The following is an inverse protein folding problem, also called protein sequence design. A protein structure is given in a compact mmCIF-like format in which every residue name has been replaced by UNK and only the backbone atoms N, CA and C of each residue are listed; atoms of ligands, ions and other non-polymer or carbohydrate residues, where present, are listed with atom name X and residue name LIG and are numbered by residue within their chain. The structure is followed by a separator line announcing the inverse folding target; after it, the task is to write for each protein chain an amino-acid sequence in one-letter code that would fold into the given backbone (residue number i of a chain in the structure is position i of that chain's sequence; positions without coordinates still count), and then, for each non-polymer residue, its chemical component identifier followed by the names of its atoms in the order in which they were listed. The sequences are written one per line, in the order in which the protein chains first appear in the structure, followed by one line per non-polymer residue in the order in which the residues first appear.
data_IF_372933878265
#
_entry.id   IF_372933878265
#
_cell.length_a   1.000
_cell.length_b   1.000
_cell.length_c   1.000
_cell.angle_alpha   90.00
_cell.angle_beta   90.00
_cell.angle_gamma   90.00
#
_symmetry.space_group_name_H-M   'P 1'
#
loop_
_entity.id
_entity.type
_entity.pdbx_description
1 polymer ?
#
# COMPACT_ATOMS: atom_id res chain seq x y z
N UNK A 1 -17.40 -95.49 22.00
CA UNK A 1 -18.44 -95.22 22.96
C UNK A 1 -18.59 -94.09 22.86
N UNK A 2 -19.71 -93.50 22.35
CA UNK A 2 -20.35 -92.15 22.71
C UNK A 2 -20.33 -90.92 22.45
N UNK A 3 -20.68 -90.40 21.07
CA UNK A 3 -20.90 -88.93 20.95
C UNK A 3 -21.44 -87.77 22.06
N UNK A 4 -20.66 -86.93 22.15
CA UNK A 4 -21.75 -85.69 22.97
C UNK A 4 -21.88 -84.43 21.92
N UNK A 5 -22.74 -84.52 22.08
CA UNK A 5 -23.58 -82.96 21.43
C UNK A 5 -23.62 -82.01 22.33
N UNK A 6 -22.82 -80.68 21.96
CA UNK A 6 -22.83 -79.52 22.36
C UNK A 6 -23.61 -78.13 21.88
N UNK A 7 -24.95 -78.40 21.89
CA UNK A 7 -25.00 -77.27 21.51
C UNK A 7 -25.10 -75.60 21.66
N UNK A 8 -25.05 -74.80 20.00
CA UNK A 8 -24.75 -73.93 19.90
C UNK A 8 -25.58 -72.95 20.00
N UNK A 9 -25.71 -71.80 20.85
CA UNK A 9 -26.78 -70.35 22.24
C UNK A 9 -26.19 -69.69 20.65
N UNK A 10 -27.53 -69.55 20.06
CA UNK A 10 -27.00 -67.96 18.88
C UNK A 10 -27.68 -66.83 19.76
N UNK A 11 -26.66 -65.93 20.24
CA UNK A 11 -27.30 -64.57 20.83
C UNK A 11 -27.41 -63.84 19.65
N UNK A 12 -29.15 -63.13 19.19
CA UNK A 12 -29.18 -62.08 18.35
C UNK A 12 -28.31 -60.94 19.13
N UNK A 13 -27.85 -60.45 18.56
CA UNK A 13 -27.19 -58.98 19.15
C UNK A 13 -28.04 -57.69 17.99
N UNK A 14 -28.71 -56.90 18.76
CA UNK A 14 -29.08 -55.83 18.17
C UNK A 14 -27.61 -54.97 17.48
N UNK A 15 -27.98 -54.46 16.21
CA UNK A 15 -27.56 -53.47 15.68
C UNK A 15 -28.14 -52.10 16.13
N UNK A 16 -27.25 -51.43 17.13
CA UNK A 16 -27.83 -49.99 16.72
C UNK A 16 -27.43 -49.17 15.23
N UNK A 17 -27.92 -48.81 14.56
CA UNK A 17 -27.36 -47.81 13.46
C UNK A 17 -27.23 -46.10 14.53
N UNK A 18 -25.70 -46.35 14.44
CA UNK A 18 -25.59 -45.01 15.11
C UNK A 18 -25.58 -43.71 13.55
N UNK A 19 -26.60 -43.15 13.53
CA UNK A 19 -26.82 -41.56 12.70
C UNK A 19 -25.79 -40.77 12.65
N UNK A 20 -24.55 -40.94 12.00
CA UNK A 20 -23.75 -39.72 11.99
C UNK A 20 -24.65 -38.68 11.52
N UNK A 21 -24.64 -37.12 12.11
CA UNK A 21 -24.87 -36.67 11.40
C UNK A 21 -23.93 -35.53 11.07
N UNK A 22 -23.61 -35.58 10.08
CA UNK A 22 -22.40 -34.72 9.27
C UNK A 22 -22.84 -33.20 9.40
N UNK A 23 -21.95 -32.53 10.36
CA UNK A 23 -22.34 -30.77 10.52
C UNK A 23 -21.84 -30.77 9.46
N UNK A 24 -22.30 -29.95 8.24
CA UNK A 24 -21.90 -29.53 6.60
C UNK A 24 -21.19 -28.05 7.59
N UNK A 25 -20.10 -27.82 7.94
CA UNK A 25 -19.59 -26.35 8.45
C UNK A 25 -19.72 -25.59 7.22
N UNK A 26 -20.42 -24.61 7.32
CA UNK A 26 -20.33 -23.63 5.89
C UNK A 26 -18.67 -23.00 6.10
N UNK A 27 -17.45 -23.89 5.40
CA UNK A 27 -16.30 -22.94 5.43
C UNK A 27 -16.89 -21.52 4.72
N UNK A 28 -16.72 -20.56 5.38
CA UNK A 28 -17.06 -19.25 5.04
C UNK A 28 -15.78 -18.68 4.46
N UNK A 29 -15.35 -19.37 3.15
CA UNK A 29 -14.15 -18.20 3.07
C UNK A 29 -14.61 -16.90 2.60
N UNK A 30 -14.02 -16.40 3.34
CA UNK A 30 -13.50 -14.75 3.50
C UNK A 30 -13.04 -14.45 2.41
N UNK A 31 -13.63 -13.92 1.20
CA UNK A 31 -13.49 -13.32 -0.20
C UNK A 31 -12.40 -12.30 0.40
N UNK A 32 -11.45 -12.35 -0.02
CA UNK A 32 -10.23 -11.55 -0.15
C UNK A 32 -11.03 -10.69 -0.60
N UNK A 33 -10.45 -9.27 0.15
CA UNK A 33 -11.50 -7.89 -0.59
C UNK A 33 -10.15 -7.75 -1.37
N UNK A 34 -10.82 -7.18 -2.91
CA UNK A 34 -9.86 -6.65 -3.63
C UNK A 34 -8.72 -5.46 -3.45
N UNK A 35 -7.86 -5.61 -3.56
CA UNK A 35 -7.02 -4.43 -3.03
C UNK A 35 -6.94 -3.08 -4.13
N UNK A 36 -7.55 -2.31 -3.53
CA UNK A 36 -7.24 -1.15 -4.66
C UNK A 36 -6.54 -0.30 -4.84
N UNK A 37 -5.62 -0.07 -6.20
CA UNK A 37 -4.49 0.63 -6.50
C UNK A 37 -5.29 1.38 -7.15
N UNK A 38 -4.62 3.09 -6.78
CA UNK A 38 -4.76 4.25 -7.66
C UNK A 38 -3.16 4.82 -8.38
N UNK A 39 -3.51 5.45 -9.47
CA UNK A 39 -2.24 5.40 -10.42
C UNK A 39 -2.05 6.84 -10.61
N UNK A 40 -1.06 7.83 -10.93
CA UNK A 40 -1.07 8.74 -12.03
C UNK A 40 -0.31 8.54 -13.45
N UNK A 41 -1.09 9.06 -14.02
CA UNK A 41 -0.55 8.60 -15.53
C UNK A 41 0.00 9.92 -15.79
N UNK A 42 0.79 10.20 -16.86
CA UNK A 42 2.09 10.78 -17.58
C UNK A 42 1.19 12.52 -18.17
N UNK A 43 -0.46 12.13 -18.49
CA UNK A 43 -1.41 12.67 -18.85
C UNK A 43 -2.00 13.33 -17.56
N UNK A 44 -1.78 13.46 -16.35
CA UNK A 44 -2.27 13.86 -15.25
C UNK A 44 -3.28 13.12 -15.22
N UNK A 45 -3.66 11.97 -15.09
CA UNK A 45 -5.04 10.99 -14.72
C UNK A 45 -4.85 10.75 -13.85
N UNK A 46 -6.10 10.71 -12.82
CA UNK A 46 -5.67 9.70 -11.48
C UNK A 46 -6.69 8.74 -11.88
N UNK A 47 -6.13 7.19 -12.25
CA UNK A 47 -6.26 6.07 -12.81
C UNK A 47 -6.69 5.11 -11.32
N UNK A 48 -7.85 3.97 -11.34
CA UNK A 48 -7.80 2.88 -10.23
C UNK A 48 -7.76 1.36 -10.72
N UNK A 49 -7.40 0.81 -10.52
CA UNK A 49 -7.23 -0.86 -10.91
C UNK A 49 -7.17 -1.51 -9.28
N UNK A 50 -7.87 -2.70 -9.61
CA UNK A 50 -7.52 -3.92 -9.07
C UNK A 50 -6.17 -4.86 -8.77
N UNK A 51 -5.39 -4.71 -7.33
CA UNK A 51 -4.17 -5.56 -7.80
C UNK A 51 -3.65 -6.68 -8.60
N UNK A 52 -4.81 -7.60 -7.98
CA UNK A 52 -4.87 -8.88 -8.66
C UNK A 52 -5.50 -8.76 -10.72
N UNK A 53 -5.95 -7.59 -10.98
CA UNK A 53 -6.13 -7.39 -12.34
C UNK A 53 -5.90 -6.20 -12.97
N UNK A 54 -4.61 -5.73 -12.98
CA UNK A 54 -4.28 -4.71 -12.97
C UNK A 54 -4.00 -4.16 -14.71
N UNK A 55 -4.68 -5.27 -15.67
CA UNK A 55 -4.69 -5.17 -16.86
C UNK A 55 -6.02 -3.84 -17.28
N UNK A 56 -7.17 -3.92 -16.33
CA UNK A 56 -8.77 -3.39 -16.28
C UNK A 56 -8.85 -2.26 -15.17
N UNK A 57 -8.43 -0.71 -16.15
CA UNK A 57 -8.95 0.51 -15.31
C UNK A 57 -10.20 0.27 -14.82
N UNK A 58 -10.78 0.91 -13.62
CA UNK A 58 -11.64 0.67 -12.76
C UNK A 58 -11.92 2.16 -13.04
N UNK A 59 -11.53 3.58 -12.90
CA UNK A 59 -11.70 4.64 -13.12
C UNK A 59 -10.53 5.75 -13.60
N UNK A 60 -10.73 6.33 -14.29
CA UNK A 60 -9.68 7.52 -14.85
C UNK A 60 -10.53 8.88 -14.66
N UNK A 61 -10.01 9.78 -13.84
CA UNK A 61 -10.45 11.41 -13.70
C UNK A 61 -9.23 12.29 -13.64
N UNK A 62 -9.21 12.99 -14.99
CA UNK A 62 -8.01 14.21 -14.71
C UNK A 62 -7.50 15.15 -13.73
N UNK A 63 -6.87 15.22 -13.38
CA UNK A 63 -6.78 15.90 -12.34
C UNK A 63 -6.64 17.37 -12.92
N UNK A 64 -7.37 18.02 -11.75
CA UNK A 64 -7.35 19.64 -12.06
C UNK A 64 -7.33 20.28 -10.20
N UNK A 65 -6.98 21.76 -10.87
CA UNK A 65 -6.46 22.42 -9.59
C UNK A 65 -5.47 22.77 -9.45
N UNK A 66 -4.18 21.89 -9.95
CA UNK A 66 -2.74 22.41 -9.50
C UNK A 66 -2.52 23.53 -10.43
N UNK A 67 -1.18 24.08 -10.02
CA UNK A 67 -0.66 25.13 -10.21
C UNK A 67 -0.47 25.10 -11.91
N UNK A 68 -0.51 26.64 -12.46
CA UNK A 68 -0.26 26.51 -14.23
C UNK A 68 1.12 25.60 -14.29
N UNK A 69 1.23 24.47 -15.37
CA UNK A 69 1.73 23.77 -15.38
C UNK A 69 2.80 22.72 -14.57
N UNK A 70 1.95 22.87 -13.25
CA UNK A 70 2.53 21.74 -12.35
C UNK A 70 2.30 19.86 -12.61
N UNK A 71 2.83 19.17 -12.32
CA UNK A 71 2.79 17.66 -12.49
C UNK A 71 2.55 17.29 -11.28
N UNK A 72 2.04 16.25 -10.89
CA UNK A 72 1.96 15.15 -9.94
C UNK A 72 3.08 14.26 -10.35
N UNK A 73 4.11 14.03 -9.28
CA UNK A 73 5.37 13.10 -8.78
C UNK A 73 5.44 12.17 -7.93
N UNK A 74 4.44 12.29 -6.99
CA UNK A 74 3.80 11.30 -5.86
C UNK A 74 2.65 11.60 -5.46
N UNK A 75 1.98 9.97 -4.93
CA UNK A 75 0.58 10.00 -4.32
C UNK A 75 0.66 9.16 -3.25
N UNK A 76 0.36 9.58 -1.58
CA UNK A 76 0.35 8.64 -0.83
C UNK A 76 -1.40 8.61 0.15
N UNK A 77 -2.02 7.40 0.18
CA UNK A 77 -3.56 8.15 1.14
C UNK A 77 -2.68 7.97 2.66
N UNK A 78 -3.14 9.09 3.46
CA UNK A 78 -2.87 9.61 4.97
C UNK A 78 -3.74 8.58 5.93
N UNK A 79 -2.42 7.82 6.25
CA UNK A 79 -3.22 6.63 6.97
C UNK A 79 -4.88 7.34 8.24
N UNK A 80 -4.21 8.41 8.64
CA UNK A 80 -4.74 9.17 10.59
C UNK A 80 -6.37 9.48 9.58
N UNK A 81 -6.32 9.56 7.75
CA UNK A 81 -7.76 10.45 7.24
C UNK A 81 -8.25 9.65 6.22
N UNK A 82 -7.51 9.02 5.69
CA UNK A 82 -8.12 8.09 4.22
C UNK A 82 -7.95 9.14 3.00
N UNK A 83 -7.61 10.62 3.02
CA UNK A 83 -7.31 11.07 2.36
C UNK A 83 -6.01 10.85 1.36
N UNK A 84 -5.70 11.26 -0.73
CA UNK A 84 -5.01 10.49 -1.08
C UNK A 84 -4.49 12.54 -0.65
N UNK A 85 -2.91 12.07 -0.61
CA UNK A 85 -2.35 13.42 -0.55
C UNK A 85 -1.24 13.21 -2.31
N UNK A 86 -0.82 14.11 -2.60
CA UNK A 86 -0.24 14.48 -4.08
C UNK A 86 0.72 15.38 -3.77
N UNK A 87 1.98 14.98 -4.06
CA UNK A 87 3.55 16.00 -4.71
C UNK A 87 3.61 16.31 -5.64
N UNK A 88 3.82 17.54 -5.77
CA UNK A 88 3.39 18.69 -6.70
C UNK A 88 4.86 18.80 -7.21
N UNK A 89 5.57 19.05 -8.61
CA UNK A 89 6.61 19.54 -9.41
C UNK A 89 7.65 20.81 -9.08
N UNK A 90 6.41 21.92 -8.51
CA UNK A 90 6.88 22.60 -7.94
C UNK A 90 6.92 22.98 -5.92
N UNK A 91 7.43 21.43 -5.67
CA UNK A 91 7.07 21.84 -3.80
C UNK A 91 5.97 22.34 -3.20
N UNK A 92 4.62 22.00 -4.40
CA UNK A 92 3.21 21.99 -3.96
C UNK A 92 2.90 20.53 -3.01
N UNK A 93 2.38 20.64 -1.92
CA UNK A 93 1.60 19.28 -1.34
C UNK A 93 -0.18 19.68 -1.86
N UNK A 94 -0.33 18.58 -1.96
CA UNK A 94 -2.05 18.53 -2.22
C UNK A 94 -2.58 17.24 -1.66
N UNK A 95 -4.04 17.77 -1.53
CA UNK A 95 -4.98 16.54 -1.51
C UNK A 95 -5.85 16.59 -2.25
N UNK A 96 -5.82 15.11 -2.85
CA UNK A 96 -7.11 15.11 -4.36
C UNK A 96 -7.94 14.27 -3.94
N UNK A 97 -9.46 14.70 -4.43
CA UNK A 97 -10.47 14.19 -4.29
C UNK A 97 -10.30 12.86 -5.35
N UNK A 98 -10.55 11.60 -4.62
CA UNK A 98 -10.34 10.46 -5.82
C UNK A 98 -11.63 10.22 -6.85
N UNK A 99 -12.94 11.09 -6.70
CA UNK A 99 -13.82 10.61 -7.80
C UNK A 99 -13.93 11.87 -8.50
N UNK A 100 -13.85 13.28 -8.36
CA UNK A 100 -13.57 14.34 -9.32
C UNK A 100 -12.04 14.71 -9.81
N UNK A 101 -11.44 14.20 -9.16
CA UNK A 101 -9.74 14.44 -9.58
C UNK A 101 -9.06 15.63 -9.21
N UNK A 102 -9.98 16.66 -7.83
CA UNK A 102 -10.14 17.72 -8.23
C UNK A 102 -8.62 17.83 -6.68
N UNK A 103 -7.81 18.34 -7.14
CA UNK A 103 -6.48 18.97 -6.16
C UNK A 103 -6.66 20.28 -5.94
N UNK A 104 -6.57 20.03 -3.81
CA UNK A 104 -6.54 21.59 -3.11
C UNK A 104 -4.99 21.48 -2.34
N UNK A 105 -4.39 22.38 -2.71
CA UNK A 105 -3.08 22.85 -2.23
C UNK A 105 -3.43 22.89 -0.12
N UNK A 106 -1.94 22.39 -0.07
CA UNK A 106 -2.35 22.18 1.88
C UNK A 106 -0.90 23.55 1.66
N UNK A 107 -1.07 24.10 2.97
CA UNK A 107 -0.67 25.11 3.08
C UNK A 107 -1.55 26.95 2.43
N UNK A 108 0.02 27.27 2.04
CA UNK A 108 -0.88 28.60 1.25
C UNK A 108 0.78 28.98 0.26
N UNK A 109 1.60 28.02 -0.07
CA UNK A 109 2.84 28.19 -0.77
C UNK A 109 3.48 27.23 -0.68
N UNK A 110 4.43 26.97 -1.95
CA UNK A 110 5.37 25.82 -1.83
C UNK A 110 6.28 25.72 -0.93
N UNK A 111 6.94 25.07 -0.23
CA UNK A 111 7.19 24.07 0.83
C UNK A 111 8.90 24.33 0.49
N UNK A 112 9.08 24.67 1.41
CA UNK A 112 10.87 24.90 1.69
C UNK A 112 11.41 24.35 3.15
N UNK A 113 12.96 23.66 2.80
CA UNK A 113 13.38 23.11 1.53
C UNK A 113 12.71 22.58 0.99
N UNK A 114 12.42 22.68 -0.91
CA UNK A 114 11.83 22.24 -1.57
C UNK A 114 12.59 21.29 -2.33
N UNK A 115 11.85 20.73 -3.16
CA UNK A 115 12.19 19.44 -4.15
C UNK A 115 13.57 19.30 -4.54
N UNK A 116 14.47 18.39 -4.87
CA UNK A 116 15.76 18.63 -5.60
C UNK A 116 16.17 17.01 -5.87
N UNK A 117 16.23 16.80 -7.12
CA UNK A 117 16.08 15.42 -8.04
C UNK A 117 14.91 15.57 -9.11
N UNK A 118 15.15 14.19 -10.15
CA UNK A 118 14.11 13.81 -10.96
C UNK A 118 12.86 12.95 -10.84
N UNK A 119 13.16 12.29 -9.84
CA UNK A 119 12.16 11.17 -9.62
C UNK A 119 11.96 11.06 -7.82
N UNK A 120 11.42 10.65 -7.19
CA UNK A 120 10.86 10.88 -5.49
C UNK A 120 10.21 9.66 -5.17
N UNK A 121 10.87 9.34 -4.23
CA UNK A 121 9.74 8.53 -3.36
C UNK A 121 8.78 9.68 -2.14
N UNK A 122 7.22 9.32 -1.66
CA UNK A 122 6.32 10.14 -1.13
C UNK A 122 5.83 8.57 -0.55
N UNK A 123 5.95 9.07 0.91
CA UNK A 123 4.88 7.81 1.61
C UNK A 123 4.62 8.89 2.67
N UNK A 124 3.55 8.30 3.67
CA UNK A 124 2.87 8.83 5.36
C UNK A 124 3.72 7.83 6.11
N UNK A 125 4.61 8.46 6.58
CA UNK A 125 4.55 7.49 8.06
C UNK A 125 3.16 7.41 9.07
N UNK A 126 3.00 6.46 9.16
CA UNK A 126 1.42 6.00 9.83
C UNK A 126 2.11 6.24 11.53
N UNK A 127 3.03 6.45 11.98
CA UNK A 127 3.48 6.38 13.14
C UNK A 127 3.09 8.01 13.91
N UNK A 128 4.04 8.44 13.12
CA UNK A 128 3.68 10.14 13.16
C UNK A 128 3.65 10.69 12.80
N UNK A 129 2.28 10.49 11.95
CA UNK A 129 1.47 11.33 10.97
C UNK A 129 2.18 12.52 9.90
N UNK A 130 3.32 12.01 9.38
CA UNK A 130 4.39 12.71 8.78
C UNK A 130 4.36 12.14 7.44
N UNK A 131 4.87 12.77 6.13
CA UNK A 131 5.06 12.34 4.68
C UNK A 131 6.58 12.28 4.76
N UNK A 132 6.97 11.87 4.23
CA UNK A 132 8.43 11.45 3.88
C UNK A 132 8.60 11.78 2.60
N UNK A 133 9.43 12.42 2.20
CA UNK A 133 9.99 12.75 0.64
C UNK A 133 11.15 12.32 0.70
N UNK A 134 11.82 11.21 -0.65
CA UNK A 134 13.15 11.25 -0.78
C UNK A 134 13.27 11.22 -2.37
N UNK A 135 14.95 11.39 -2.33
CA UNK A 135 15.31 11.24 -3.92
C UNK A 135 16.02 10.94 -4.64
N UNK A 136 16.28 10.82 -6.16
CA UNK A 136 17.44 10.05 -6.27
C UNK A 136 18.44 11.30 -6.68
N UNK A 137 18.80 12.44 -5.82
CA UNK A 137 19.28 13.40 -5.62
C UNK A 137 19.41 13.35 -3.79
N UNK A 138 19.84 11.76 -3.34
CA UNK A 138 19.83 11.53 -1.84
C UNK A 138 18.99 12.68 -0.99
N UNK A 139 18.11 13.30 -1.20
CA UNK A 139 17.05 14.39 -0.80
C UNK A 139 16.55 13.35 0.24
N UNK A 140 16.44 13.97 1.45
CA UNK A 140 15.72 13.27 2.64
C UNK A 140 14.63 14.38 3.58
N UNK A 141 13.25 14.47 3.22
CA UNK A 141 12.30 15.44 3.58
C UNK A 141 11.29 14.97 4.39
N UNK A 142 10.91 15.88 5.47
CA UNK A 142 9.96 15.41 6.53
C UNK A 142 8.70 16.71 6.21
N UNK A 143 7.23 16.30 5.55
CA UNK A 143 6.49 17.00 5.24
C UNK A 143 5.54 16.92 6.53
N UNK A 144 4.77 17.95 6.78
CA UNK A 144 3.93 18.08 7.80
C UNK A 144 2.48 18.15 7.36
N UNK A 145 2.03 16.98 6.97
CA UNK A 145 0.24 17.26 6.12
C UNK A 145 -1.13 18.44 6.43
N UNK A 146 -0.19 18.83 7.27
CA UNK A 146 -1.57 19.88 7.98
C UNK A 146 -1.21 21.17 7.83
N UNK A 147 -0.21 21.77 7.36
CA UNK A 147 0.53 23.10 6.59
C UNK A 147 1.02 23.38 5.35
N UNK A 148 1.85 22.09 4.83
CA UNK A 148 2.84 22.07 3.98
C UNK A 148 4.05 22.10 4.36
N UNK A 149 4.61 22.35 5.70
CA UNK A 149 5.89 23.10 5.68
C UNK A 149 6.80 21.91 5.92
N UNK A 150 8.19 21.78 5.67
CA UNK A 150 9.14 20.79 5.03
C UNK A 150 10.31 21.16 5.75
N UNK A 151 10.90 19.98 6.50
CA UNK A 151 12.48 19.76 6.74
C UNK A 151 13.30 18.99 6.39
N UNK A 152 14.51 19.28 6.01
CA UNK A 152 15.47 18.57 5.67
C UNK A 152 16.51 18.23 6.37
N UNK A 153 16.57 16.73 6.54
CA UNK A 153 17.11 15.41 7.27
C UNK A 153 18.67 14.83 6.90
N UNK A 154 19.57 13.82 7.63
CA UNK A 154 20.43 13.73 6.94
C UNK A 154 19.85 13.07 5.36
N UNK A 155 20.61 13.39 4.44
CA UNK A 155 20.43 12.75 3.22
C UNK A 155 20.85 11.03 3.20
N UNK A 156 20.41 10.79 2.06
CA UNK A 156 20.55 8.90 2.33
C UNK A 156 21.91 8.75 1.96
N UNK A 157 22.40 7.57 2.56
CA UNK A 157 23.70 6.86 2.42
C UNK A 157 23.54 5.47 2.71
N UNK A 158 24.32 5.01 2.35
CA UNK A 158 24.36 3.26 2.61
C UNK A 158 25.26 2.87 3.94
N UNK A 159 24.91 2.17 4.76
CA UNK A 159 25.36 1.96 6.21
C UNK A 159 26.62 1.69 6.13
N UNK A 160 27.34 1.84 7.12
CA UNK A 160 28.63 0.83 7.42
C UNK A 160 28.62 -0.54 7.25
N UNK A 161 29.24 -0.97 7.16
CA UNK A 161 29.00 -2.69 6.64
C UNK A 161 28.18 -3.06 5.91
N UNK A 162 27.57 -2.39 5.45
CA UNK A 162 26.14 -2.68 3.65
C UNK A 162 26.86 -2.96 3.04
N UNK A 163 26.53 -4.36 2.10
CA UNK A 163 27.57 -4.65 0.96
C UNK A 163 27.71 -3.47 -0.04
N UNK A 164 26.80 -2.05 0.27
CA UNK A 164 26.69 -0.90 -0.77
C UNK A 164 27.38 0.33 0.12
N UNK A 165 28.23 -0.03 1.07
CA UNK A 165 29.18 0.87 1.73
C UNK A 165 29.69 1.68 0.74
N UNK A 166 29.45 2.77 0.89
CA UNK A 166 30.56 4.09 0.03
C UNK A 166 29.71 4.21 -1.26
N UNK A 167 28.90 3.74 -1.89
CA UNK A 167 27.87 3.72 -3.23
C UNK A 167 27.49 4.75 -2.98
N UNK A 168 26.63 5.76 -4.06
CA UNK A 168 25.72 6.78 -3.96
C UNK A 168 24.97 6.23 -4.28
N UNK A 169 23.14 6.59 -3.37
CA UNK A 169 22.39 5.67 -3.81
C UNK A 169 21.25 6.74 -4.98
N UNK A 170 20.42 5.77 -5.42
CA UNK A 170 19.24 6.66 -6.23
C UNK A 170 18.20 5.98 -5.70
N UNK A 171 17.47 6.34 -4.42
CA UNK A 171 16.43 5.90 -4.27
C UNK A 171 15.46 6.97 -5.12
N UNK A 172 14.12 5.73 -5.63
CA UNK A 172 13.41 7.06 -6.75
C UNK A 172 11.83 6.68 -6.13
N UNK A 173 11.84 5.59 -4.91
CA UNK A 173 10.64 5.14 -4.56
C UNK A 173 10.40 4.65 -3.22
N UNK A 174 9.66 5.05 -2.29
CA UNK A 174 9.90 4.73 -1.18
C UNK A 174 8.12 4.34 -0.32
N UNK A 175 7.87 3.46 -0.05
CA UNK A 175 6.77 3.09 1.05
C UNK A 175 7.07 2.56 2.83
N UNK A 176 5.96 2.95 3.65
CA UNK A 176 6.10 2.50 4.70
C UNK A 176 4.98 1.39 5.29
N UNK A 177 6.15 0.31 5.99
CA UNK A 177 4.68 -0.69 6.42
C UNK A 177 3.24 0.14 7.36
N UNK A 178 2.81 -1.22 7.76
CA UNK A 178 1.83 -0.61 8.84
C UNK A 178 1.07 0.27 8.88
N UNK A 179 0.76 0.94 7.22
CA UNK A 179 -0.26 1.84 6.80
C UNK A 179 -1.39 1.87 7.17
N UNK A 180 -1.61 1.83 8.23
CA UNK A 180 -3.08 2.05 9.47
C UNK A 180 -3.33 2.81 10.07
N UNK A 181 -4.18 3.51 10.49
CA UNK A 181 -4.15 4.59 11.91
C UNK A 181 -4.57 3.73 13.19
N UNK A 182 -3.21 4.44 13.90
CA UNK A 182 -2.93 3.84 15.07
C UNK A 182 -2.01 2.83 15.40
N UNK A 183 -1.03 2.64 14.15
CA UNK A 183 0.28 2.15 14.07
C UNK A 183 1.19 2.50 15.10
N UNK A 184 1.92 1.39 15.70
CA UNK A 184 2.68 1.61 16.88
C UNK A 184 3.90 1.12 16.57
N UNK A 185 4.20 0.29 15.20
CA UNK A 185 5.77 0.68 14.18
C UNK A 185 5.24 0.53 13.23
N UNK A 186 6.68 0.90 12.38
CA UNK A 186 6.53 0.92 10.84
C UNK A 186 7.98 0.55 10.48
N UNK A 187 8.15 0.07 9.39
CA UNK A 187 9.65 0.44 8.57
C UNK A 187 9.26 1.08 7.26
N UNK A 188 10.46 1.93 7.10
CA UNK A 188 10.20 2.49 5.10
C UNK A 188 11.28 1.68 4.79
N UNK A 189 10.67 1.59 3.53
CA UNK A 189 11.42 0.68 2.70
C UNK A 189 11.62 1.83 1.39
N UNK A 190 13.10 1.37 0.40
CA UNK A 190 12.90 2.17 -0.84
C UNK A 190 13.23 1.12 -1.87
N UNK A 191 13.26 1.71 -2.78
CA UNK A 191 13.79 1.30 -4.17
C UNK A 191 14.51 2.11 -4.68
N UNK A 192 16.42 1.31 -4.89
CA UNK A 192 17.42 2.13 -5.27
C UNK A 192 17.31 1.32 -6.72
N UNK A 193 17.26 2.20 -7.92
CA UNK A 193 17.36 1.56 -9.29
C UNK A 193 18.53 1.77 -9.85
N UNK A 194 19.53 2.71 -8.90
CA UNK A 194 20.98 2.70 -9.58
C UNK A 194 21.41 1.43 -9.19
N UNK A 195 21.22 0.60 -8.19
CA UNK A 195 21.21 -0.84 -8.15
C UNK A 195 21.02 -1.81 -8.33
N UNK A 196 19.34 -1.94 -8.50
CA UNK A 196 18.07 -2.99 -8.30
C UNK A 196 18.19 -3.80 -7.37
N UNK A 197 18.24 -2.76 -6.23
CA UNK A 197 17.74 -3.55 -4.52
C UNK A 197 16.67 -2.91 -4.04
N UNK A 198 16.14 -3.74 -2.91
CA UNK A 198 14.91 -3.03 -1.89
C UNK A 198 16.06 -2.70 -1.11
N UNK A 199 15.95 -1.87 -0.53
CA UNK A 199 16.31 -1.07 1.02
C UNK A 199 15.33 -0.89 2.06
N UNK A 200 15.68 -1.12 3.01
CA UNK A 200 15.32 -0.41 4.39
C UNK A 200 15.92 1.11 4.50
N UNK A 201 15.24 2.03 4.93
CA UNK A 201 15.84 3.40 5.00
C UNK A 201 15.49 3.51 7.12
N UNK A 202 16.41 4.38 7.51
CA UNK A 202 16.26 5.26 8.87
C UNK A 202 15.72 6.12 8.93
N UNK A 203 14.09 6.18 8.48
CA UNK A 203 14.01 7.06 8.57
C UNK A 203 14.76 8.87 8.24
N UNK A 204 14.57 9.41 9.42
CA UNK A 204 15.47 10.63 9.59
C UNK A 204 17.51 10.82 9.62
N UNK A 205 17.46 9.44 10.28
CA UNK A 205 18.85 9.08 9.94
C UNK A 205 19.70 9.20 8.33
N UNK A 206 18.32 8.63 7.69
CA UNK A 206 19.08 8.72 6.28
C UNK A 206 19.99 7.43 6.04
N UNK A 207 19.99 6.44 6.78
CA UNK A 207 20.76 5.65 6.56
C UNK A 207 20.66 4.43 5.90
N UNK A 208 20.75 3.41 4.91
CA UNK A 208 19.99 2.56 3.71
C UNK A 208 20.97 1.49 4.37
N UNK A 209 19.94 0.23 4.20
CA UNK A 209 20.48 -0.69 4.23
C UNK A 209 19.75 -2.24 3.66
N UNK A 210 20.62 -2.98 2.66
CA UNK A 210 20.40 -3.24 1.45
C UNK A 210 19.43 -4.53 2.49
N UNK A 211 18.34 -5.02 1.60
CA UNK A 211 17.73 -6.25 1.69
C UNK A 211 17.62 -7.11 0.61
N UNK A 212 18.00 -7.40 -0.56
CA UNK A 212 18.19 -7.97 -1.77
C UNK A 212 18.06 -7.21 -2.68
N UNK A 213 18.63 -8.01 -3.90
CA UNK A 213 18.08 -7.72 -5.21
C UNK A 213 15.99 -7.77 -6.04
N UNK A 214 16.24 -6.63 -6.53
CA UNK A 214 14.85 -7.35 -7.09
C UNK A 214 14.22 -8.30 -8.29
N UNK A 215 15.51 -8.51 -9.12
CA UNK A 215 15.68 -9.92 -9.49
C UNK A 215 15.48 -8.96 -10.60
N UNK A 216 15.18 -7.63 -11.09
CA UNK A 216 14.95 -6.97 -12.24
C UNK A 216 15.44 -5.84 -12.75
N UNK A 217 16.24 -5.34 -14.06
CA UNK A 217 16.12 -3.48 -13.98
C UNK A 217 15.38 -2.78 -14.14
N UNK A 218 15.17 -2.09 -13.23
CA UNK A 218 13.73 -1.03 -12.93
C UNK A 218 14.79 0.52 -13.31
N UNK A 219 13.86 1.58 -14.17
CA UNK A 219 14.20 2.42 -14.37
C UNK A 219 13.83 2.99 -13.26
N UNK A 220 13.86 4.61 -13.28
CA UNK A 220 13.83 5.45 -12.46
C UNK A 220 11.68 6.09 -12.15
N UNK A 221 11.76 5.97 -13.73
CA UNK A 221 9.88 5.47 -13.06
C UNK A 221 9.47 4.85 -12.45
N UNK A 222 9.27 4.49 -11.51
CA UNK A 222 8.41 3.56 -10.67
C UNK A 222 7.78 4.25 -9.44
N UNK A 223 6.33 3.74 -9.31
CA UNK A 223 6.07 3.76 -8.26
C UNK A 223 5.98 3.04 -7.05
N UNK A 224 5.91 3.14 -5.70
CA UNK A 224 6.16 1.83 -4.82
C UNK A 224 5.09 2.18 -3.71
N UNK A 225 4.38 1.22 -3.22
CA UNK A 225 3.60 1.11 -2.00
C UNK A 225 3.18 -0.02 -1.01
N UNK A 226 2.89 0.13 0.15
CA UNK A 226 2.83 -1.22 0.47
C UNK A 226 1.44 -1.12 1.39
N UNK A 227 0.50 -1.71 1.34
CA UNK A 227 -0.68 -2.12 1.61
C UNK A 227 -0.80 -2.45 2.81
N UNK A 228 -1.49 -1.47 3.86
CA UNK A 228 -1.79 -1.29 5.39
C UNK A 228 -1.92 -2.66 6.06
N UNK A 229 -3.12 -3.22 5.34
CA UNK A 229 -4.08 -4.09 5.77
C UNK A 229 -3.11 -5.76 5.53
N UNK A 230 -2.05 -5.69 4.72
CA UNK A 230 -1.34 -6.99 4.57
C UNK A 230 -0.03 -7.10 4.72
N UNK A 231 0.72 -5.57 4.56
CA UNK A 231 2.25 -5.63 3.95
C UNK A 231 2.19 -6.22 2.79
N UNK A 232 1.18 -6.15 1.89
CA UNK A 232 1.88 -6.83 0.73
C UNK A 232 2.19 -5.23 -0.25
N UNK A 233 3.46 -5.35 -0.34
CA UNK A 233 4.47 -4.50 -1.27
C UNK A 233 3.93 -4.44 -2.88
N UNK A 234 3.63 -3.40 -3.25
CA UNK A 234 3.41 -3.21 -4.58
C UNK A 234 4.05 -2.41 -5.50
N UNK A 235 4.45 -2.50 -6.80
CA UNK A 235 5.84 -1.68 -7.41
C UNK A 235 4.67 -1.39 -8.96
N UNK A 236 4.54 0.03 -9.62
CA UNK A 236 4.47 -0.01 -10.99
C UNK A 236 5.32 0.69 -11.78
N UNK A 237 6.07 0.15 -12.58
CA UNK A 237 7.31 0.26 -13.14
C UNK A 237 7.29 0.32 -14.59
N UNK A 238 7.78 1.69 -15.16
CA UNK A 238 7.46 1.81 -16.62
C UNK A 238 8.55 0.19 -17.29
N UNK A 239 8.22 0.23 -18.49
CA UNK A 239 9.45 -0.46 -19.11
C UNK A 239 9.25 0.31 -20.60
N UNK A 240 10.37 0.71 -20.76
CA UNK A 240 11.02 1.57 -21.91
C UNK A 240 10.93 0.35 -23.43
N UNK A 241 11.18 -0.49 -23.00
CA UNK A 241 11.60 -1.44 -24.01
C UNK A 241 10.37 -2.00 -24.45
N UNK A 242 9.50 -2.07 -23.65
CA UNK A 242 8.00 -2.73 -24.58
C UNK A 242 7.08 -1.22 -24.21
N UNK A 243 7.32 -0.18 -23.90
CA UNK A 243 6.49 1.00 -23.92
C UNK A 243 5.30 0.63 -23.40
N UNK A 244 5.36 0.01 -22.22
CA UNK A 244 4.38 -0.08 -20.78
C UNK A 244 4.09 0.03 -19.38
N UNK A 245 3.78 -0.10 -19.11
CA UNK A 245 3.35 0.11 -17.42
C UNK A 245 3.57 -0.91 -17.12
N UNK A 246 3.91 -1.96 -15.74
CA UNK A 246 4.56 -3.31 -15.29
C UNK A 246 3.84 -3.03 -13.58
N UNK A 247 3.15 -3.93 -13.78
CA UNK A 247 3.09 -3.90 -11.68
C UNK A 247 3.47 -5.15 -11.21
N UNK A 248 3.67 -5.24 -9.95
CA UNK A 248 4.58 -5.93 -9.60
C UNK A 248 4.19 -5.97 -8.38
N UNK A 249 4.65 -7.08 -7.26
CA UNK A 249 5.00 -7.85 -5.96
C UNK A 249 6.19 -7.77 -5.80
N UNK A 250 6.73 -6.97 -4.55
CA UNK A 250 8.10 -6.99 -4.15
C UNK A 250 7.74 -7.49 -2.78
N UNK A 251 8.90 -8.69 -2.57
CA UNK A 251 8.94 -9.56 -1.38
C UNK A 251 9.73 -8.68 -0.37
N UNK A 252 9.28 -8.01 0.94
CA UNK A 252 10.10 -7.22 2.01
C UNK A 252 10.53 -7.89 2.52
N UNK A 253 10.98 -9.24 3.04
CA UNK A 253 12.50 -9.94 3.34
C UNK A 253 13.38 -10.18 2.13
N UNK A 254 13.55 -10.09 1.03
CA UNK A 254 14.39 -10.98 0.36
C UNK A 254 14.50 -9.61 -1.25
N UNK A 255 13.68 -8.53 -0.98
CA UNK A 255 13.98 -7.54 -2.20
C UNK A 255 13.39 -8.42 -3.20
N UNK A 256 12.95 -9.43 -3.07
CA UNK A 256 12.87 -9.90 -4.87
C UNK A 256 11.31 -9.79 -5.38
N UNK A 257 11.67 -8.96 -7.15
CA UNK A 257 10.66 -8.84 -7.66
C UNK A 257 9.38 -10.27 -8.06
N UNK A 258 8.37 -9.61 -8.41
CA UNK A 258 7.64 -10.80 -8.79
C UNK A 258 6.37 -9.76 -9.95
N UNK A 259 6.23 -10.33 -11.52
CA UNK A 259 5.05 -9.42 -12.18
C UNK A 259 4.17 -10.14 -11.87
N UNK A 260 3.03 -9.25 -11.75
CA UNK A 260 1.57 -9.42 -11.57
C UNK A 260 0.94 -9.50 -13.02
N UNK A 261 0.99 -8.40 -13.90
CA UNK A 261 0.84 -8.17 -15.22
C UNK A 261 1.47 -6.81 -15.52
N UNK A 262 0.71 -6.19 -16.47
CA UNK A 262 0.23 -5.14 -17.12
C UNK A 262 -0.72 -4.21 -16.88
N UNK A 263 -0.34 -2.59 -16.37
CA UNK A 263 -1.75 -2.05 -15.66
C UNK A 263 -1.96 -1.49 -17.70
N UNK A 264 -2.97 -1.29 -17.26
CA UNK A 264 -4.24 -0.99 -18.63
C UNK A 264 -4.32 0.53 -18.34
N UNK A 265 -4.79 0.50 -20.32
CA UNK A 265 -4.70 1.78 -20.94
C UNK A 265 -3.84 2.58 -21.07
N UNK A 266 -2.41 1.62 -21.17
CA UNK A 266 -0.91 1.53 -22.24
C UNK A 266 -0.31 3.22 -22.06
N UNK A 267 -1.05 3.92 -20.64
CA UNK A 267 -0.28 5.31 -19.94
C UNK A 267 0.78 4.70 -19.37
N UNK A 268 1.72 5.44 -19.21
CA UNK A 268 3.02 6.11 -18.40
C UNK A 268 2.33 5.91 -16.98
N UNK A 269 2.64 4.97 -16.05
CA UNK A 269 2.08 5.27 -14.58
C UNK A 269 3.20 5.58 -13.50
N UNK A 270 3.30 7.25 -13.35
CA UNK A 270 4.64 7.14 -12.37
C UNK A 270 4.35 6.88 -11.01
N UNK A 271 3.62 6.99 -10.02
CA UNK A 271 3.27 7.44 -8.84
C UNK A 271 2.05 6.25 -8.21
N UNK A 272 2.27 5.44 -7.46
CA UNK A 272 0.81 4.49 -7.01
C UNK A 272 0.45 4.79 -5.82
N UNK A 273 -0.62 4.80 -5.12
CA UNK A 273 -1.27 4.28 -3.89
C UNK A 273 -2.09 3.62 -3.59
N UNK A 274 -2.20 2.57 -2.52
CA UNK A 274 -2.68 1.41 -2.68
C UNK A 274 -3.98 1.65 -1.26
N UNK A 275 -5.40 1.34 -1.38
CA UNK A 275 -6.07 2.04 -0.36
C UNK A 275 -5.71 1.13 0.66
N UNK A 276 -5.29 2.11 1.81
CA UNK A 276 -4.72 0.81 3.00
C UNK A 276 -6.12 0.62 3.65
N UNK A 277 -6.26 -0.20 4.85
CA UNK A 277 -7.60 0.30 5.75
C UNK A 277 -8.06 1.59 6.37
N UNK A 278 -8.79 2.21 5.66
CA UNK A 278 -9.31 2.82 5.94
C UNK A 278 -10.30 2.23 7.16
N UNK A 279 -10.37 2.92 8.58
CA UNK A 279 -11.24 2.86 9.24
C UNK A 279 -12.55 3.64 8.81
N UNK A 280 -13.25 2.11 9.06
CA UNK A 280 -14.73 2.64 8.49
C UNK A 280 -15.46 3.63 9.47
N UNK A 281 -16.09 4.19 9.38
CA UNK A 281 -16.43 5.74 9.69
C UNK A 281 -17.35 4.84 10.74
N UNK A 282 -16.96 4.99 12.29
CA UNK A 282 -16.94 3.96 13.50
C UNK A 282 -18.74 4.11 13.63
N UNK A 283 -19.20 3.05 13.72
CA UNK A 283 -20.83 1.83 13.66
C UNK A 283 -21.03 2.79 14.93
N UNK A 284 -19.66 3.34 16.28
CA UNK A 284 -20.49 3.77 17.45
C UNK A 284 -21.92 4.98 17.20
N UNK A 285 -22.28 5.30 15.97
CA UNK A 285 -23.56 6.41 15.88
C UNK A 285 -24.43 5.50 15.56
N UNK A 286 -24.87 4.35 15.25
CA UNK A 286 -25.93 3.55 14.42
C UNK A 286 -27.05 2.51 16.14
N UNK A 287 -26.16 2.26 17.16
CA UNK A 287 -26.80 1.91 18.20
C UNK A 287 -27.46 2.63 19.19
N UNK A 288 -27.32 3.61 19.12
CA UNK A 288 -27.93 4.95 20.06
C UNK A 288 -29.49 5.00 19.75
N UNK A 289 -30.24 4.70 18.65
CA UNK A 289 -31.19 5.02 18.53
C UNK A 289 -32.13 4.14 18.72
N UNK A 290 -31.83 2.88 19.19
CA UNK A 290 -33.13 1.62 19.08
C UNK A 290 -33.25 1.75 20.53
N UNK A 291 -33.45 2.56 21.45
CA UNK A 291 -33.56 2.63 23.30
C UNK A 291 -34.61 3.38 24.17
N UNK A 292 -35.35 4.05 22.95
CA UNK A 292 -36.33 5.07 23.82
C UNK A 292 -37.70 4.87 23.46
N UNK A 293 -37.78 4.00 22.97
CA UNK A 293 -39.38 3.53 22.56
C UNK A 293 -40.53 2.87 22.99
N UNK A 294 -39.79 2.15 24.26
CA UNK A 294 -40.83 1.37 25.08
C UNK A 294 -40.88 1.30 26.37
N UNK A 295 -41.05 2.69 27.47
CA UNK A 295 -42.05 2.79 28.52
C UNK A 295 -43.35 3.26 28.44
N UNK A 296 -44.79 2.86 29.16
CA UNK A 296 -45.38 3.53 30.02
C UNK A 296 -46.78 3.95 28.83
N UNK A 297 -47.70 3.27 28.63
CA UNK A 297 -49.21 3.66 29.45
C UNK A 297 -50.14 2.59 29.47
N UNK A 298 -50.00 1.98 30.62
CA UNK A 298 -51.57 1.05 31.04
C UNK A 298 -52.29 2.26 32.00
N UNK A 299 -53.60 2.29 31.56
CA UNK A 299 -54.58 2.59 32.64
C UNK A 299 -55.36 1.07 32.64
#
# INVERSE_FOLDING_TARGET
MRKGHHVIAIRTGFFQLAASALCAGTVSTASAQPTTVFGVTEDQTLVSFDASTPGTIASGVAISGLAANETIQGIDFRPATGQLYALGSFSNLYTIDIVSGMAAQVGSSSFLPGLNGSSFGFDFNPTIDRIRVVSDADQNLVLNPNDGTSTAVTSLFYATGDPNEGINPNVVASAYTNSFAGATVTQLFGIDTGLDVLVRQANSAGTLETVGSLGVDLNDLAGFDIDGRSNAAYAAVFDADLFRTTFWTIDLTTGFATQIGEIGGGSRVGAIAVVGAVPAPGTAAVLALAGVGAVRRRR
#
